data_IF_383965659167
#
_entry.id   IF_383965659167
#
_cell.length_a   1.000
_cell.length_b   1.000
_cell.length_c   1.000
_cell.angle_alpha   90.00
_cell.angle_beta   90.00
_cell.angle_gamma   90.00
#
_symmetry.space_group_name_H-M   'P 1'
#
loop_
_entity.id
_entity.type
_entity.pdbx_description
1 polymer ?
#
# COMPACT_ATOMS: atom_id res chain seq x y z
N UNK A 1 -3.79 5.95 -12.75
CA UNK A 1 -3.07 4.59 -12.77
C UNK A 1 -4.86 4.13 -13.54
N UNK A 2 -6.13 4.24 -13.09
CA UNK A 2 -7.32 3.75 -14.04
C UNK A 2 -7.30 2.41 -12.80
N UNK A 3 -7.18 2.23 -11.64
CA UNK A 3 -7.13 1.14 -10.88
C UNK A 3 -8.67 1.27 -10.19
N UNK A 4 -9.16 0.15 -10.12
CA UNK A 4 -10.66 0.05 -9.48
C UNK A 4 -10.35 0.68 -7.80
N UNK A 5 -11.21 1.85 -7.76
CA UNK A 5 -10.89 2.47 -6.19
C UNK A 5 -11.39 1.87 -4.82
N UNK A 6 -12.28 0.85 -5.22
CA UNK A 6 -12.81 -0.64 -4.33
C UNK A 6 -11.50 -1.35 -3.55
N UNK A 7 -10.35 -1.48 -4.40
CA UNK A 7 -9.55 -2.42 -3.86
C UNK A 7 -8.21 -1.51 -3.46
N UNK A 8 -7.84 -0.56 -3.54
CA UNK A 8 -6.97 0.55 -3.19
C UNK A 8 -7.44 1.38 -1.79
N UNK A 9 -6.59 1.22 -0.42
CA UNK A 9 -6.53 1.38 0.95
C UNK A 9 -7.64 1.34 0.85
N UNK A 10 -8.53 -0.33 1.23
CA UNK A 10 -9.05 -0.90 2.01
C UNK A 10 -9.32 -0.97 2.85
N UNK A 11 -8.21 -0.46 3.89
CA UNK A 11 -8.65 0.13 5.89
C UNK A 11 -8.19 1.17 5.72
N UNK A 12 -8.37 2.23 5.14
CA UNK A 12 -7.97 3.44 4.92
C UNK A 12 -6.38 3.83 4.44
N UNK A 13 -6.37 4.88 4.30
CA UNK A 13 -4.85 5.42 4.42
C UNK A 13 -4.51 6.45 5.28
N UNK A 14 -2.99 7.21 4.77
CA UNK A 14 -2.16 8.00 5.46
C UNK A 14 -3.23 9.23 5.70
N UNK A 15 -4.23 9.96 5.34
CA UNK A 15 -5.01 11.11 6.07
C UNK A 15 -5.67 10.46 7.07
N UNK A 16 -6.21 9.18 7.30
CA UNK A 16 -6.52 8.38 8.45
C UNK A 16 -5.73 8.11 9.65
N UNK A 17 -4.80 7.47 9.14
CA UNK A 17 -3.84 7.20 9.95
C UNK A 17 -2.80 7.52 10.53
N UNK A 18 -2.35 9.18 9.46
CA UNK A 18 -1.33 9.45 9.37
C UNK A 18 0.29 8.62 8.75
N UNK A 19 1.39 9.95 8.71
CA UNK A 19 2.11 10.07 7.95
C UNK A 19 3.51 9.83 8.27
N UNK A 20 3.99 9.02 9.27
CA UNK A 20 5.14 9.12 9.95
C UNK A 20 6.42 8.69 8.38
N UNK A 21 6.89 10.03 8.10
CA UNK A 21 7.73 9.67 6.79
C UNK A 21 8.56 8.72 6.50
N UNK A 22 9.71 7.98 7.28
CA UNK A 22 10.56 7.48 7.17
C UNK A 22 9.71 5.83 7.84
N UNK A 23 9.00 5.55 7.98
CA UNK A 23 8.42 4.06 8.57
C UNK A 23 6.70 4.21 7.15
N UNK A 24 6.55 4.94 6.94
CA UNK A 24 5.03 5.30 5.93
C UNK A 24 5.25 4.04 4.40
N UNK A 25 6.46 3.56 4.03
CA UNK A 25 6.48 2.60 3.13
C UNK A 25 6.51 1.08 3.73
N UNK A 26 7.13 0.69 4.84
CA UNK A 26 6.95 -0.60 5.69
C UNK A 26 5.40 -0.44 6.22
N UNK A 27 4.56 0.65 6.97
CA UNK A 27 3.47 0.60 7.66
C UNK A 27 2.25 0.39 6.41
N UNK A 28 2.86 0.87 4.94
CA UNK A 28 1.62 0.33 3.91
C UNK A 28 2.13 -0.36 3.66
N UNK A 29 2.75 -1.25 3.40
CA UNK A 29 3.37 -2.68 2.90
C UNK A 29 3.19 -3.37 3.74
N UNK A 30 3.20 -3.66 5.09
CA UNK A 30 1.92 -4.21 6.53
C UNK A 30 0.75 -4.29 6.11
N UNK A 31 0.06 -3.22 6.06
CA UNK A 31 -1.27 -3.26 5.77
C UNK A 31 -1.69 -4.11 4.61
N UNK A 32 -0.74 -3.51 3.38
CA UNK A 32 -1.30 -4.38 2.46
C UNK A 32 -1.30 -5.88 2.63
N UNK A 33 -0.46 -6.56 3.01
CA UNK A 33 0.11 -8.38 3.21
C UNK A 33 -1.00 -8.67 4.02
N UNK A 34 -1.40 -7.48 5.30
CA UNK A 34 -2.14 -8.55 6.41
C UNK A 34 -3.69 -7.93 5.42
N UNK A 35 -4.31 -6.96 4.87
CA UNK A 35 -5.13 -6.96 3.92
C UNK A 35 -5.28 -8.24 2.97
N UNK A 36 -4.41 -8.69 2.45
CA UNK A 36 -4.22 -9.91 1.03
C UNK A 36 -4.87 -10.83 2.09
N UNK A 37 -3.51 -11.27 3.39
CA UNK A 37 -4.00 -12.15 4.00
C UNK A 37 -5.29 -12.54 4.41
N UNK A 38 -6.44 -11.92 4.83
CA UNK A 38 -7.40 -11.47 5.79
C UNK A 38 -8.66 -11.93 4.36
N UNK A 39 -8.09 -11.12 2.98
CA UNK A 39 -9.17 -11.58 1.85
C UNK A 39 -9.08 -12.56 1.01
N UNK A 40 -7.74 -13.71 1.12
CA UNK A 40 -7.43 -14.67 0.22
C UNK A 40 -6.98 -14.09 -1.09
N UNK A 41 -6.38 -12.52 -1.42
CA UNK A 41 -5.74 -12.14 -2.47
C UNK A 41 -4.71 -12.64 -2.65
N UNK A 42 -4.20 -13.02 -4.07
CA UNK A 42 -2.97 -13.26 -4.16
C UNK A 42 -2.15 -12.00 -5.01
N UNK A 43 -2.32 -11.25 -5.41
CA UNK A 43 -1.49 -10.18 -6.08
C UNK A 43 -1.56 -8.61 -5.49
N UNK A 44 -0.40 -8.00 -4.89
CA UNK A 44 -0.55 -6.79 -4.34
C UNK A 44 0.24 -5.69 -4.98
N UNK A 45 -0.36 -4.82 -4.52
CA UNK A 45 1.03 -3.41 -5.07
C UNK A 45 1.27 -2.30 -3.54
N UNK A 46 2.10 -1.86 -3.36
CA UNK A 46 2.47 -0.91 -2.35
C UNK A 46 3.53 0.31 -3.44
N UNK A 47 3.14 1.11 -3.02
CA UNK A 47 3.52 2.67 -4.06
C UNK A 47 3.59 3.90 -3.20
N UNK A 48 4.59 4.58 -3.65
CA UNK A 48 4.72 6.08 -2.33
C UNK A 48 5.67 6.97 -3.37
N UNK A 49 5.00 8.34 -3.74
CA UNK A 49 5.56 9.34 -3.66
C UNK A 49 6.93 9.49 -2.98
N UNK A 50 7.76 10.17 -3.14
CA UNK A 50 8.56 10.68 -2.86
C UNK A 50 9.05 12.37 -2.66
N UNK A 51 9.53 13.44 -2.20
CA UNK A 51 9.61 14.69 -2.15
C UNK A 51 11.24 14.82 -3.09
N UNK A 52 10.81 15.80 -4.00
CA UNK A 52 11.87 15.47 -5.02
C UNK A 52 11.47 15.31 -6.20
N UNK A 53 10.52 14.61 -6.43
CA UNK A 53 10.02 14.21 -8.28
C UNK A 53 10.55 12.76 -8.10
N UNK A 54 10.29 11.70 -6.84
CA UNK A 54 10.83 10.54 -6.98
C UNK A 54 9.67 9.56 -6.70
N UNK A 55 9.47 8.25 -7.15
CA UNK A 55 8.04 7.46 -6.32
C UNK A 55 9.02 6.17 -6.48
N UNK A 56 8.61 5.18 -5.41
CA UNK A 56 8.62 3.39 -5.20
C UNK A 56 7.42 3.00 -5.18
N UNK A 57 7.79 1.79 -6.02
CA UNK A 57 6.83 0.78 -5.89
C UNK A 57 7.48 -0.33 -5.86
N UNK A 58 6.47 -1.50 -5.03
CA UNK A 58 7.01 -3.58 -4.93
C UNK A 58 5.75 -3.87 -5.18
N UNK A 59 5.88 -4.64 -5.72
CA UNK A 59 4.98 -5.50 -6.29
C UNK A 59 5.02 -6.91 -5.31
N UNK A 60 3.98 -7.94 -4.53
CA UNK A 60 3.84 -8.86 -3.60
C UNK A 60 2.92 -9.84 -4.66
N UNK A 61 3.61 -11.14 -4.39
CA UNK A 61 2.15 -12.54 -4.58
C UNK A 61 2.29 -13.53 -3.46
N UNK A 62 0.92 -13.75 -3.14
CA UNK A 62 1.45 -14.84 -1.65
C UNK A 62 1.11 -16.05 -2.54
N UNK A 63 1.72 -17.12 -2.10
CA UNK A 63 2.13 -18.36 -2.53
C UNK A 63 0.81 -19.24 -1.85
#
# INVERSE_FOLDING_TARGET
LGWDPAKVNVNGGAIAIGHPIGASGARVLVTLLHALKARNAKKGLATLCIGGGMGIALCVESF
#
